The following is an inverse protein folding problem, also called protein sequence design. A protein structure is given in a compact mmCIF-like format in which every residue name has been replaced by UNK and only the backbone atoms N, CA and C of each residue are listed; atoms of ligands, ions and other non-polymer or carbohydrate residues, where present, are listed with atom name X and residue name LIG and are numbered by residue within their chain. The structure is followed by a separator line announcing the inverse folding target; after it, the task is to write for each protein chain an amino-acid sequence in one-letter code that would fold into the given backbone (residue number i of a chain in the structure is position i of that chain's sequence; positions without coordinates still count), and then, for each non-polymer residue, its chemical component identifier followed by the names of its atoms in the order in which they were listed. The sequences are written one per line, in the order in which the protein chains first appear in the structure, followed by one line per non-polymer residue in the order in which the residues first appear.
data_IF_040025606296
#
_entry.id   IF_040025606296
#
_cell.length_a   1.000
_cell.length_b   1.000
_cell.length_c   1.000
_cell.angle_alpha   90.00
_cell.angle_beta   90.00
_cell.angle_gamma   90.00
#
_symmetry.space_group_name_H-M   'P 1'
#
loop_
_entity.id
_entity.type
_entity.pdbx_description
1 polymer ?
#
# COMPACT_ATOMS: atom_id res chain seq x y z
N UNK A 1 -16.38 -20.30 18.12
CA UNK A 1 -14.68 -20.93 18.79
C UNK A 1 -14.20 -20.10 20.22
N UNK A 2 -13.76 -20.73 20.96
CA UNK A 2 -13.42 -20.34 22.33
C UNK A 2 -12.09 -19.68 22.51
N UNK A 3 -11.82 -18.53 23.15
CA UNK A 3 -10.57 -18.24 23.25
C UNK A 3 -9.19 -19.13 23.30
N UNK A 4 -9.61 -20.33 23.14
CA UNK A 4 -8.24 -21.38 23.19
C UNK A 4 -8.05 -21.84 21.78
N UNK A 5 -9.28 -21.90 21.41
CA UNK A 5 -9.83 -22.52 19.89
C UNK A 5 -8.67 -21.65 18.96
N UNK A 6 -9.21 -20.10 19.17
CA UNK A 6 -8.41 -19.12 18.71
C UNK A 6 -6.93 -18.75 18.47
N UNK A 7 -6.83 -18.98 19.40
CA UNK A 7 -5.15 -19.03 19.82
C UNK A 7 -4.56 -20.11 19.66
N UNK A 8 -4.91 -21.37 19.21
CA UNK A 8 -4.13 -22.70 18.40
C UNK A 8 -4.37 -22.35 17.24
N UNK A 9 -5.67 -22.09 16.43
CA UNK A 9 -5.37 -21.40 15.05
C UNK A 9 -4.52 -20.20 14.58
N UNK A 10 -4.25 -19.61 15.38
CA UNK A 10 -3.44 -18.01 15.10
C UNK A 10 -2.08 -18.90 14.96
N UNK A 11 -1.72 -19.97 16.50
CA UNK A 11 -0.53 -20.41 16.36
C UNK A 11 0.17 -21.30 15.02
N UNK A 12 -1.25 -22.20 14.15
CA UNK A 12 -1.11 -22.72 13.29
C UNK A 12 -1.26 -21.90 11.82
N UNK A 13 -1.76 -20.32 11.89
CA UNK A 13 -1.80 -19.73 10.26
C UNK A 13 -0.46 -19.02 10.88
N UNK A 14 0.18 -18.68 11.96
CA UNK A 14 1.59 -18.17 11.70
C UNK A 14 2.67 -19.18 11.66
N UNK A 15 2.61 -20.55 11.45
CA UNK A 15 3.45 -21.48 11.46
C UNK A 15 3.43 -21.81 9.88
N UNK A 16 2.46 -22.23 9.24
CA UNK A 16 2.04 -22.10 7.88
C UNK A 16 2.17 -20.80 7.22
N UNK A 17 2.11 -19.80 7.80
CA UNK A 17 2.65 -18.66 6.90
C UNK A 17 3.95 -17.87 7.15
N UNK A 18 4.62 -17.96 7.96
CA UNK A 18 5.60 -17.81 8.34
C UNK A 18 5.68 -15.77 8.57
N UNK A 19 3.86 -15.17 9.18
CA UNK A 19 4.62 -14.17 9.61
C UNK A 19 4.68 -13.61 10.90
N UNK A 20 5.28 -12.88 11.09
CA UNK A 20 6.34 -12.73 12.42
C UNK A 20 6.45 -10.78 12.40
N UNK A 21 6.79 -10.71 13.59
CA UNK A 21 7.30 -8.94 13.36
C UNK A 21 8.05 -8.57 11.80
N UNK A 22 8.04 -7.46 11.27
CA UNK A 22 8.35 -7.13 10.06
C UNK A 22 7.58 -7.53 8.64
N UNK A 23 6.97 -8.12 8.77
CA UNK A 23 6.02 -9.00 7.79
C UNK A 23 5.06 -8.16 7.35
N UNK A 24 4.90 -7.96 6.43
CA UNK A 24 3.79 -7.42 5.53
C UNK A 24 1.99 -8.40 5.53
N UNK A 25 1.01 -7.39 5.83
CA UNK A 25 -0.50 -8.21 5.52
C UNK A 25 -0.95 -7.14 5.10
N UNK A 26 -1.88 -7.46 4.12
CA UNK A 26 -3.54 -6.87 3.71
C UNK A 26 -4.87 -7.31 4.82
N UNK A 27 -5.44 -6.09 5.10
CA UNK A 27 -6.35 -6.16 5.93
C UNK A 27 -7.69 -6.38 5.09
N UNK A 28 -8.00 -7.62 5.31
CA UNK A 28 -9.35 -8.19 4.20
C UNK A 28 -10.82 -7.15 4.22
N UNK A 29 -10.94 -7.50 5.29
CA UNK A 29 -12.16 -6.95 6.13
C UNK A 29 -12.38 -6.67 7.48
N UNK A 30 -13.04 -5.83 7.75
CA UNK A 30 -13.63 -5.83 9.34
C UNK A 30 -14.68 -6.72 9.97
N UNK A 31 -14.50 -6.60 10.95
CA UNK A 31 -14.80 -8.29 12.01
C UNK A 31 -15.86 -7.59 12.89
N UNK A 32 -16.78 -8.08 14.06
CA UNK A 32 -17.36 -7.85 15.08
C UNK A 32 -16.64 -7.59 15.86
N UNK A 33 -16.35 -7.28 17.33
CA UNK A 33 -15.67 -7.26 18.03
C UNK A 33 -16.16 -9.01 18.79
N UNK A 34 -15.14 -9.16 19.44
CA UNK A 34 -14.84 -10.69 19.96
C UNK A 34 -15.63 -12.13 18.85
N UNK A 35 -15.26 -11.69 17.57
CA UNK A 35 -15.56 -12.34 16.64
C UNK A 35 -14.61 -13.73 16.50
N UNK A 36 -15.52 -15.18 16.31
CA UNK A 36 -14.64 -16.29 16.74
C UNK A 36 -13.62 -15.98 17.73
N UNK A 37 -13.54 -15.73 19.09
CA UNK A 37 -12.71 -16.09 19.86
C UNK A 37 -11.22 -15.27 20.01
N UNK A 38 -11.90 -14.16 18.84
CA UNK A 38 -10.29 -12.95 19.33
C UNK A 38 -10.89 -12.17 20.43
N UNK A 39 -9.91 -12.18 21.38
CA UNK A 39 -9.46 -11.34 22.51
C UNK A 39 -9.66 -10.16 22.95
N UNK A 40 -9.84 -9.19 21.66
CA UNK A 40 -10.00 -7.84 21.24
C UNK A 40 -11.63 -7.38 20.96
N UNK A 41 -11.19 -5.63 20.57
CA UNK A 41 -12.26 -5.07 20.28
C UNK A 41 -11.94 -4.38 18.61
N UNK A 42 -12.91 -4.47 17.51
CA UNK A 42 -12.88 -3.53 16.56
C UNK A 42 -13.23 -2.37 16.89
N UNK A 43 -12.29 -1.52 16.63
CA UNK A 43 -12.45 -0.08 16.40
C UNK A 43 -12.60 1.22 15.68
N UNK A 44 -13.38 1.76 15.64
CA UNK A 44 -14.30 2.88 14.29
C UNK A 44 -12.76 3.15 13.08
N UNK A 45 -12.03 3.35 14.01
CA UNK A 45 -10.45 4.03 12.87
C UNK A 45 -10.14 2.54 12.06
N UNK A 46 -10.15 1.70 12.46
CA UNK A 46 -9.71 0.27 12.37
C UNK A 46 -10.38 -0.08 10.83
N UNK A 47 -11.79 0.70 10.60
CA UNK A 47 -12.24 0.60 9.15
C UNK A 47 -11.49 0.81 8.04
N UNK A 48 -11.03 2.24 8.17
CA UNK A 48 -10.17 3.24 7.50
C UNK A 48 -8.65 2.55 6.84
N UNK A 49 -8.00 0.78 7.68
CA UNK A 49 -7.24 -0.15 7.61
C UNK A 49 -7.40 -0.89 6.43
N UNK A 50 -8.81 -1.34 5.95
CA UNK A 50 -9.48 -2.35 5.68
C UNK A 50 -9.22 -1.55 4.03
N UNK A 51 -8.45 -3.42 3.33
CA UNK A 51 -8.09 -2.91 1.96
C UNK A 51 -6.69 -2.79 2.05
N UNK A 52 -6.12 -1.80 3.22
CA UNK A 52 -4.57 -1.47 3.34
C UNK A 52 -3.70 -2.69 3.58
N UNK A 53 -2.44 -2.15 3.17
CA UNK A 53 -1.19 -2.96 3.38
C UNK A 53 -0.01 -2.63 4.66
N UNK A 54 -0.28 -3.71 5.83
CA UNK A 54 0.34 -3.05 6.66
C UNK A 54 1.41 -3.52 7.56
N UNK A 55 2.59 -3.13 7.99
CA UNK A 55 3.49 -3.83 9.09
C UNK A 55 3.02 -4.25 9.98
N UNK A 56 3.39 -5.71 10.27
CA UNK A 56 3.21 -6.60 11.47
C UNK A 56 4.18 -5.53 12.32
N UNK A 57 4.12 -5.13 13.63
CA UNK A 57 4.54 -4.70 14.47
C UNK A 57 4.96 -5.87 16.19
N UNK A 58 3.64 -6.92 15.96
CA UNK A 58 4.01 -7.64 17.75
C UNK A 58 3.06 -8.67 16.93
N UNK A 59 2.88 -9.61 17.62
CA UNK A 59 1.61 -10.67 17.72
C UNK A 59 2.08 -11.53 18.93
N UNK A 60 0.40 -10.98 19.32
CA UNK A 60 -0.15 -11.41 21.15
C UNK A 60 -1.05 -12.74 20.59
N UNK A 61 -0.88 -14.20 21.36
CA UNK A 61 -1.41 -15.28 21.45
C UNK A 61 -3.38 -14.82 21.31
N UNK A 62 -3.94 -13.99 22.47
CA UNK A 62 -4.96 -13.71 22.91
C UNK A 62 -5.85 -12.27 21.61
N UNK A 63 -5.01 -11.56 21.86
CA UNK A 63 -5.13 -10.24 21.24
C UNK A 63 -4.91 -10.10 19.80
N UNK A 64 -4.09 -10.99 18.74
CA UNK A 64 -3.81 -10.85 17.67
C UNK A 64 -2.76 -10.58 16.94
N UNK A 65 -2.67 -9.80 15.72
CA UNK A 65 -1.90 -9.15 15.11
C UNK A 65 -1.75 -7.84 15.06
N UNK A 66 -0.40 -6.95 16.06
CA UNK A 66 -0.62 -5.79 15.92
C UNK A 66 -0.02 -5.12 14.38
N UNK A 67 -0.40 -4.63 14.40
CA UNK A 67 -0.59 -3.64 13.00
C UNK A 67 -0.04 -2.20 12.82
N UNK A 68 1.32 -1.41 12.56
CA UNK A 68 1.36 -0.26 12.78
C UNK A 68 0.69 1.05 11.71
N UNK A 69 0.67 1.57 12.21
CA UNK A 69 -0.25 2.96 11.52
C UNK A 69 0.94 3.43 10.67
N UNK A 70 0.82 3.92 9.31
CA UNK A 70 1.60 4.49 8.55
C UNK A 70 2.02 6.72 9.45
N UNK A 71 3.25 6.71 9.49
CA UNK A 71 3.28 7.80 10.19
C UNK A 71 3.68 8.10 11.34
N UNK A 72 3.04 7.13 12.12
CA UNK A 72 3.21 6.89 13.73
C UNK A 72 3.61 5.71 14.26
N UNK A 73 4.79 5.26 15.09
CA UNK A 73 5.49 3.95 14.99
C UNK A 73 4.94 3.89 16.95
N UNK A 74 3.82 4.30 17.26
CA UNK A 74 3.84 4.26 18.36
C UNK A 74 2.12 4.04 18.45
N UNK A 75 1.54 3.83 17.49
CA UNK A 75 -0.33 3.65 17.02
C UNK A 75 -0.01 2.58 16.59
N UNK A 76 -1.00 1.43 16.98
CA UNK A 76 -0.90 -0.01 16.27
C UNK A 76 -2.54 -0.10 17.19
N UNK A 77 -3.14 -1.08 16.04
CA UNK A 77 -3.96 -1.67 16.68
C UNK A 77 -4.07 -3.36 16.45
N UNK A 78 -4.42 -4.32 17.52
CA UNK A 78 -4.32 -5.70 17.13
C UNK A 78 -5.23 -6.22 16.12
N UNK A 79 -5.60 -7.04 14.95
CA UNK A 79 -6.08 -7.67 14.17
C UNK A 79 -6.56 -9.15 14.14
N UNK A 80 -7.25 -10.08 14.67
CA UNK A 80 -7.49 -11.31 14.51
C UNK A 80 -6.72 -12.09 13.20
N UNK A 81 -5.99 -12.98 13.37
CA UNK A 81 -5.36 -13.81 12.05
C UNK A 81 -6.27 -13.97 10.76
N UNK A 82 -7.35 -13.88 11.02
CA UNK A 82 -8.35 -14.81 10.16
C UNK A 82 -9.17 -13.58 8.99
N UNK A 83 -8.44 -12.56 9.54
CA UNK A 83 -8.45 -11.34 8.17
C UNK A 83 -7.50 -10.68 7.67
N UNK A 84 -6.44 -11.41 7.72
CA UNK A 84 -5.12 -11.04 7.50
C UNK A 84 -4.39 -11.96 6.54
N UNK A 85 -4.10 -11.23 5.03
CA UNK A 85 -3.42 -11.55 4.34
C UNK A 85 -1.93 -11.61 4.11
N UNK A 86 -0.80 -12.65 4.17
CA UNK A 86 0.33 -12.55 4.00
C UNK A 86 0.48 -11.86 2.28
N UNK A 87 1.44 -10.68 2.62
CA UNK A 87 1.85 -9.70 1.14
C UNK A 87 2.92 -9.68 1.42
N UNK A 88 3.77 -9.01 0.16
CA UNK A 88 5.32 -8.24 0.27
C UNK A 88 4.72 -7.14 0.66
N UNK A 89 6.47 -6.22 1.11
CA UNK A 89 6.36 -5.20 1.46
C UNK A 89 5.60 -4.48 0.11
N UNK A 90 5.12 -3.03 0.59
CA UNK A 90 4.72 -2.34 -0.48
C UNK A 90 5.59 -1.44 -1.37
N UNK A 91 5.73 -1.47 -2.70
CA UNK A 91 6.89 -1.18 -3.30
C UNK A 91 7.05 0.39 -3.19
N UNK A 92 7.67 0.99 -2.52
CA UNK A 92 8.06 2.45 -1.94
C UNK A 92 8.32 2.66 -3.65
N UNK A 93 7.08 3.74 -3.43
CA UNK A 93 7.06 4.77 -4.49
C UNK A 93 8.21 6.07 -4.77
N UNK A 94 8.96 6.55 -5.81
CA UNK A 94 9.37 7.22 -6.02
C UNK A 94 9.11 8.97 -5.26
N UNK A 95 9.69 9.02 -4.51
CA UNK A 95 9.68 10.64 -3.84
C UNK A 95 10.15 11.73 -4.56
N UNK A 96 9.08 12.40 -4.99
CA UNK A 96 9.66 13.89 -6.24
C UNK A 96 9.59 14.73 -5.20
N UNK A 97 10.98 15.66 -5.54
CA UNK A 97 11.21 16.49 -5.00
C UNK A 97 10.49 18.23 -5.58
N UNK A 98 10.24 19.12 -4.87
CA UNK A 98 9.22 19.90 -6.07
C UNK A 98 10.76 20.50 -7.06
N UNK A 99 10.20 20.86 -7.82
CA UNK A 99 10.34 21.54 -9.50
C UNK A 99 11.89 20.37 -10.40
N UNK A 100 11.42 19.01 -9.63
CA UNK A 100 11.98 17.79 -10.39
C UNK A 100 12.24 18.17 -11.71
N UNK A 101 12.48 17.87 -12.33
CA UNK A 101 12.83 17.57 -14.29
C UNK A 101 11.83 16.16 -13.93
N UNK A 102 10.30 16.25 -14.52
CA UNK A 102 10.17 14.90 -14.71
C UNK A 102 9.38 14.69 -16.17
N UNK A 103 8.73 13.70 -16.89
CA UNK A 103 8.35 13.12 -17.77
C UNK A 103 7.35 12.47 -17.33
N UNK A 104 6.07 13.27 -18.23
CA UNK A 104 4.70 12.89 -17.85
C UNK A 104 3.74 12.48 -19.19
N UNK A 105 2.72 12.01 -18.76
CA UNK A 105 1.49 11.46 -19.51
C UNK A 105 0.25 11.37 -19.17
N UNK A 106 -0.67 10.70 -19.59
CA UNK A 106 -1.95 10.13 -19.10
C UNK A 106 -1.87 8.76 -19.47
N UNK A 107 -1.94 8.58 -21.09
CA UNK A 107 -2.14 7.28 -21.12
C UNK A 107 -0.97 6.60 -21.90
N UNK A 108 -0.69 5.67 -21.75
CA UNK A 108 0.35 4.41 -22.57
C UNK A 108 0.83 4.92 -24.23
N UNK A 109 -0.09 5.53 -24.63
CA UNK A 109 -0.13 5.94 -26.33
C UNK A 109 -0.08 7.36 -26.45
N UNK A 110 0.19 8.14 -25.13
CA UNK A 110 0.80 9.67 -25.23
C UNK A 110 1.99 9.86 -25.38
N UNK A 111 3.17 10.23 -26.28
CA UNK A 111 4.15 10.83 -25.71
C UNK A 111 4.06 11.28 -24.35
N UNK A 112 6.20 10.92 -24.20
CA UNK A 112 6.07 11.68 -22.80
C UNK A 112 6.97 13.51 -22.84
N UNK A 113 5.85 14.34 -22.33
CA UNK A 113 6.06 15.25 -22.06
C UNK A 113 6.86 15.71 -20.87
N UNK A 114 8.02 16.60 -21.09
CA UNK A 114 9.10 17.61 -20.15
C UNK A 114 7.81 18.34 -19.14
N UNK A 115 8.28 18.12 -17.43
CA UNK A 115 7.90 19.10 -17.13
C UNK A 115 8.49 19.19 -15.86
N UNK A 116 8.05 20.51 -15.00
CA UNK A 116 8.62 20.48 -13.80
C UNK A 116 7.66 20.02 -12.54
N UNK A 117 8.10 19.15 -11.70
CA UNK A 117 6.72 18.49 -10.90
C UNK A 117 6.37 19.44 -9.68
N UNK A 118 5.70 19.48 -9.33
CA UNK A 118 5.10 20.36 -7.77
C UNK A 118 5.07 19.45 -6.53
N UNK A 119 4.06 18.62 -6.68
CA UNK A 119 3.32 17.89 -5.06
C UNK A 119 2.81 16.62 -5.78
N UNK A 120 2.49 15.53 -4.75
CA UNK A 120 1.70 14.55 -4.99
C UNK A 120 0.40 14.41 -4.06
N UNK A 121 -0.73 14.70 -4.92
CA UNK A 121 -2.12 15.22 -3.92
C UNK A 121 -1.89 13.12 -3.15
N UNK A 122 -2.62 13.45 -1.87
CA UNK A 122 -2.39 12.55 -0.81
C UNK A 122 -3.23 11.11 -1.19
N UNK A 123 -3.34 10.47 -1.78
CA UNK A 123 -3.61 8.47 -1.77
C UNK A 123 -3.43 8.53 -2.56
N UNK A 124 -2.50 6.79 -2.67
CA UNK A 124 -2.13 6.20 -3.47
C UNK A 124 -2.47 5.62 -4.88
N UNK A 125 -1.88 6.06 -5.68
CA UNK A 125 -2.06 5.95 -7.23
C UNK A 125 -2.44 7.31 -8.51
N UNK A 126 -2.47 8.80 -7.94
CA UNK A 126 -2.37 9.68 -9.13
C UNK A 126 -3.10 10.64 -8.72
N UNK A 127 -2.62 12.09 -8.96
CA UNK A 127 -2.53 12.35 -10.10
C UNK A 127 -1.68 13.36 -10.15
N UNK A 128 -0.42 13.46 -10.16
CA UNK A 128 1.14 13.94 -10.15
C UNK A 128 0.76 15.66 -10.72
N UNK A 129 0.92 16.52 -9.46
CA UNK A 129 0.72 17.97 -10.15
C UNK A 129 2.06 18.37 -10.31
N UNK A 130 1.87 19.13 -11.67
CA UNK A 130 3.37 19.26 -12.12
C UNK A 130 2.64 21.29 -12.52
N UNK A 131 3.78 21.95 -12.90
CA UNK A 131 3.62 23.44 -12.92
C UNK A 131 2.47 23.43 -13.99
N UNK A 132 2.31 22.68 -15.18
CA UNK A 132 1.13 23.14 -16.32
C UNK A 132 -0.05 22.35 -15.73
N UNK A 133 -0.29 21.00 -14.88
CA UNK A 133 -1.52 20.28 -14.65
C UNK A 133 -1.42 18.97 -14.39
N UNK A 134 -2.19 18.32 -13.47
CA UNK A 134 -2.17 17.03 -13.41
C UNK A 134 -1.84 16.22 -14.32
N UNK A 135 -1.20 15.36 -13.56
CA UNK A 135 -0.80 13.86 -14.57
C UNK A 135 -1.07 12.50 -14.02
N UNK A 136 -1.54 11.42 -14.63
CA UNK A 136 -1.66 9.83 -14.55
C UNK A 136 -0.58 9.17 -13.98
N UNK A 137 0.65 9.73 -14.99
CA UNK A 137 1.73 8.96 -15.23
C UNK A 137 3.03 9.95 -15.04
N UNK A 138 3.84 9.97 -14.15
CA UNK A 138 4.55 11.01 -13.96
C UNK A 138 6.50 9.85 -13.31
N UNK A 139 7.41 9.98 -14.26
CA UNK A 139 8.76 9.69 -13.82
C UNK A 139 10.21 10.86 -13.83
N UNK A 140 10.75 10.07 -13.43
CA UNK A 140 12.51 10.93 -13.14
C UNK A 140 12.41 11.11 -14.95
N UNK A 141 13.05 12.67 -14.98
CA UNK A 141 13.50 12.77 -16.27
C UNK A 141 14.74 12.35 -16.74
N UNK A 142 16.06 12.13 -15.70
CA UNK A 142 17.03 12.14 -15.21
C UNK A 142 17.02 10.28 -15.34
N UNK A 143 17.94 10.07 -16.39
CA UNK A 143 17.81 8.58 -16.76
C UNK A 143 17.01 7.88 -17.45
N UNK A 144 15.78 8.41 -18.09
CA UNK A 144 14.50 8.44 -18.65
C UNK A 144 14.77 9.16 -20.13
N UNK A 145 15.79 10.35 -20.15
CA UNK A 145 15.93 11.68 -21.75
C UNK A 145 15.50 10.70 -22.60
N UNK A 146 15.78 9.35 -23.02
CA UNK A 146 15.70 8.64 -24.57
C UNK A 146 13.89 8.75 -24.65
N UNK A 147 13.25 8.69 -23.81
CA UNK A 147 11.87 8.48 -23.74
C UNK A 147 10.71 10.27 -23.99
N UNK A 148 11.64 11.06 -24.08
CA UNK A 148 11.08 12.34 -24.39
C UNK A 148 10.20 12.41 -25.87
N UNK A 149 8.91 12.73 -25.94
CA UNK A 149 8.78 12.64 -27.38
C UNK A 149 8.38 11.07 -27.86
N UNK A 150 8.65 10.15 -27.23
CA UNK A 150 8.41 8.87 -27.69
C UNK A 150 6.83 8.56 -26.88
N UNK A 151 6.54 7.20 -27.32
CA UNK A 151 5.62 6.76 -26.74
C UNK A 151 6.20 5.13 -25.83
N UNK A 152 7.32 5.16 -25.86
CA UNK A 152 7.87 4.13 -25.05
C UNK A 152 7.79 3.82 -23.83
N UNK A 153 7.71 2.28 -23.15
CA UNK A 153 7.49 2.39 -21.61
C UNK A 153 9.16 2.26 -21.17
N UNK A 154 8.86 2.68 -19.88
CA UNK A 154 10.13 2.72 -19.14
C UNK A 154 10.24 1.21 -18.53
N UNK A 155 11.42 1.13 -18.46
CA UNK A 155 11.48 -0.64 -17.06
C UNK A 155 10.96 -0.96 -16.52
N UNK A 156 11.41 0.38 -15.66
CA UNK A 156 11.32 0.43 -14.13
C UNK A 156 9.21 1.10 -13.68
N UNK A 157 8.76 1.82 -14.93
CA UNK A 157 7.43 2.45 -14.24
C UNK A 157 7.18 2.17 -13.04
N UNK A 158 6.84 0.85 -12.71
CA UNK A 158 6.08 0.51 -11.34
C UNK A 158 6.85 0.99 -9.92
N UNK A 159 8.33 1.63 -10.00
CA UNK A 159 8.31 2.38 -9.00
C UNK A 159 8.13 3.79 -8.85
N UNK A 160 7.45 4.46 -9.82
CA UNK A 160 6.69 5.74 -9.83
C UNK A 160 5.27 5.76 -9.61
N UNK A 161 4.59 4.79 -10.66
CA UNK A 161 2.80 5.26 -10.90
C UNK A 161 2.93 3.78 -10.80
N UNK A 162 1.52 3.67 -10.23
CA UNK A 162 0.45 2.15 -10.74
C UNK A 162 -0.36 2.55 -11.97
N UNK A 163 -0.08 1.52 -13.11
CA UNK A 163 -0.88 1.46 -14.15
C UNK A 163 -2.30 1.28 -13.69
N UNK A 164 -3.50 2.46 -13.70
CA UNK A 164 -4.60 2.16 -13.57
C UNK A 164 -4.97 1.31 -14.72
N UNK A 165 -5.79 -0.35 -14.15
CA UNK A 165 -6.70 -0.98 -14.66
C UNK A 165 -7.66 -0.10 -15.72
N UNK A 166 -7.46 0.16 -17.02
CA UNK A 166 -8.80 1.14 -17.46
C UNK A 166 -9.12 -0.33 -18.02
N UNK A 167 -10.36 -0.99 -17.02
CA UNK A 167 -11.10 -1.93 -17.81
C UNK A 167 -11.63 -1.23 -19.14
N UNK A 168 -10.92 -2.09 -20.23
CA UNK A 168 -11.44 -2.14 -21.74
C UNK A 168 -13.11 -2.27 -21.49
N UNK A 169 -13.75 -1.68 -21.80
CA UNK A 169 -15.02 -1.45 -22.04
C UNK A 169 -15.52 -2.72 -23.05
#
# INVERSE_FOLDING_TARGET
MTNEEYVRLQDMWLKATGVREGCWVKVLRAVKNHESGWGNSWAPEMDMLVGRTMQVKDVRSLQGIALGIDGDSSLFYFFPFFVLEPTEAPKKKYEFKPFEQVLVRDEDSEVWDANLFNYTRGDGGGPFECVSCAWHQCIPYAGHEHLLGTTDEPEDWAKYYDKACYDKE
#
